data_IF_528264103511
#
_entry.id   IF_528264103511
#
_cell.length_a   1.000
_cell.length_b   1.000
_cell.length_c   1.000
_cell.angle_alpha   90.00
_cell.angle_beta   90.00
_cell.angle_gamma   90.00
#
_symmetry.space_group_name_H-M   'P 1'
#
loop_
_entity.id
_entity.type
_entity.pdbx_description
1 polymer ?
#
# COMPACT_ATOMS: atom_id res chain seq x y z
N UNK A 1 -14.17 10.65 2.20
CA UNK A 1 -15.05 9.88 1.62
C UNK A 1 -14.84 10.24 0.07
N UNK A 2 -14.92 11.04 -1.07
CA UNK A 2 -14.41 11.24 -2.24
C UNK A 2 -13.77 9.85 -3.27
N UNK A 3 -12.78 9.60 -2.48
CA UNK A 3 -11.95 7.90 -2.85
C UNK A 3 -12.51 6.92 -3.51
N UNK A 4 -13.53 6.29 -2.25
CA UNK A 4 -14.39 5.27 -2.17
C UNK A 4 -15.33 5.18 -3.39
N UNK A 5 -15.93 6.42 -3.49
CA UNK A 5 -17.22 6.34 -4.33
C UNK A 5 -16.49 5.79 -5.90
N UNK A 6 -15.74 6.49 -5.98
CA UNK A 6 -14.46 6.43 -7.63
C UNK A 6 -14.17 4.94 -7.19
N UNK A 7 -13.73 4.44 -6.61
CA UNK A 7 -13.24 3.21 -6.45
C UNK A 7 -14.22 2.02 -6.79
N UNK A 8 -15.65 2.30 -6.25
CA UNK A 8 -16.74 1.10 -6.90
C UNK A 8 -17.31 1.44 -7.51
N UNK A 9 -17.60 2.76 -8.46
CA UNK A 9 -17.45 3.07 -9.71
C UNK A 9 -16.88 2.25 -10.96
N UNK A 10 -15.62 2.54 -10.76
CA UNK A 10 -14.45 2.18 -11.34
C UNK A 10 -14.38 0.53 -11.49
N UNK A 11 -14.31 0.08 -10.47
CA UNK A 11 -14.95 -1.63 -10.78
C UNK A 11 -15.93 -2.32 -10.94
N UNK A 12 -17.15 -1.15 -10.79
CA UNK A 12 -18.15 -1.59 -11.81
C UNK A 12 -18.18 -1.28 -13.38
N UNK A 13 -16.96 -0.49 -13.92
CA UNK A 13 -16.69 0.06 -15.22
C UNK A 13 -17.89 0.58 -15.56
N UNK A 14 -18.18 1.91 -14.98
CA UNK A 14 -19.16 2.64 -15.01
C UNK A 14 -18.38 4.34 -15.36
N UNK A 15 -18.20 5.13 -16.46
CA UNK A 15 -18.33 6.23 -16.68
C UNK A 15 -19.07 7.22 -15.25
N UNK A 16 -18.67 8.29 -15.11
CA UNK A 16 -19.03 8.94 -14.07
C UNK A 16 -20.75 10.07 -14.73
N UNK A 17 -21.10 10.04 -15.72
CA UNK A 17 -22.47 10.39 -16.56
C UNK A 17 -22.81 8.60 -16.73
N UNK A 18 -22.95 7.84 -16.49
CA UNK A 18 -23.01 6.47 -16.56
C UNK A 18 -24.09 6.19 -15.09
N UNK A 19 -23.18 6.72 -14.24
CA UNK A 19 -23.50 6.40 -13.11
C UNK A 19 -24.78 7.29 -12.33
N UNK A 20 -23.81 8.77 -12.98
CA UNK A 20 -25.28 9.77 -12.72
C UNK A 20 -26.30 9.84 -13.20
N UNK A 21 -26.51 9.23 -14.64
CA UNK A 21 -27.94 8.89 -14.94
C UNK A 21 -28.64 7.96 -14.28
N UNK A 22 -27.54 6.71 -13.67
CA UNK A 22 -28.25 5.42 -12.92
C UNK A 22 -29.48 6.54 -11.53
N UNK A 23 -28.33 7.09 -11.22
CA UNK A 23 -28.91 7.30 -9.80
C UNK A 23 -29.89 8.50 -9.79
N UNK A 24 -29.84 9.30 -11.27
CA UNK A 24 -31.11 10.33 -11.54
C UNK A 24 -30.43 11.59 -10.83
N UNK A 25 -29.10 11.43 -11.09
CA UNK A 25 -28.60 13.44 -11.01
C UNK A 25 -27.72 13.46 -11.88
N UNK A 26 -27.08 14.80 -12.58
CA UNK A 26 -26.46 15.47 -13.33
C UNK A 26 -24.90 15.21 -13.12
N UNK A 27 -24.31 14.81 -14.00
CA UNK A 27 -23.07 14.22 -14.26
C UNK A 27 -21.91 15.46 -12.92
N UNK A 28 -21.90 17.05 -13.40
CA UNK A 28 -21.65 17.55 -12.35
C UNK A 28 -22.00 17.64 -10.90
N UNK A 29 -22.84 17.14 -10.46
CA UNK A 29 -23.34 17.04 -8.93
C UNK A 29 -23.01 15.95 -8.56
N UNK A 30 -22.84 14.40 -9.23
CA UNK A 30 -21.98 13.47 -9.52
C UNK A 30 -20.53 13.57 -8.52
N UNK A 31 -19.96 14.41 -9.70
CA UNK A 31 -18.67 14.51 -9.89
C UNK A 31 -18.64 15.20 -8.24
N UNK A 32 -19.54 16.24 -7.72
CA UNK A 32 -18.79 16.82 -6.41
C UNK A 32 -19.28 15.72 -5.47
N UNK A 33 -19.44 14.87 -5.38
CA UNK A 33 -20.05 13.50 -4.36
C UNK A 33 -18.32 13.01 -4.58
N UNK A 34 -18.11 12.89 -5.71
CA UNK A 34 -16.62 11.86 -5.86
C UNK A 34 -15.49 12.93 -5.58
N UNK A 35 -15.44 14.19 -5.62
CA UNK A 35 -14.44 14.79 -5.02
C UNK A 35 -14.59 15.55 -3.64
N UNK A 36 -15.67 15.13 -2.94
CA UNK A 36 -15.68 15.15 -1.83
C UNK A 36 -16.17 17.15 -1.63
N UNK A 37 -16.54 17.66 -2.20
CA UNK A 37 -16.80 18.37 -2.88
C UNK A 37 -18.60 18.59 -1.95
N UNK A 38 -18.90 17.69 -1.88
CA UNK A 38 -20.49 17.63 -1.88
C UNK A 38 -21.10 16.31 -1.21
N UNK A 39 -21.39 16.58 0.44
CA UNK A 39 -22.33 15.20 1.03
C UNK A 39 -23.13 14.63 0.22
N UNK A 40 -22.73 13.43 -0.14
CA UNK A 40 -24.07 12.24 -0.41
C UNK A 40 -25.33 12.63 0.10
N UNK A 41 -26.67 12.64 -0.68
CA UNK A 41 -27.73 12.82 0.37
C UNK A 41 -28.33 11.70 0.37
N UNK A 42 -28.67 10.88 1.71
CA UNK A 42 -29.54 9.61 2.47
C UNK A 42 -30.06 9.09 1.12
N UNK A 43 -30.76 9.42 0.30
CA UNK A 43 -31.65 9.09 -0.21
C UNK A 43 -31.07 8.76 -1.35
N UNK A 44 -30.02 8.81 -2.08
CA UNK A 44 -29.19 8.87 -2.74
C UNK A 44 -28.06 7.91 -2.74
N UNK A 45 -27.56 8.24 -1.82
CA UNK A 45 -26.50 6.66 -0.74
C UNK A 45 -27.23 5.43 -1.02
N UNK A 46 -28.23 5.10 -0.83
CA UNK A 46 -29.22 4.18 -1.34
C UNK A 46 -29.08 3.56 -2.59
N UNK A 47 -29.21 4.64 -3.43
CA UNK A 47 -29.33 4.40 -4.80
C UNK A 47 -28.03 3.95 -5.12
N UNK A 48 -26.96 4.77 -4.74
CA UNK A 48 -25.86 3.89 -5.00
C UNK A 48 -25.35 2.69 -4.56
N UNK A 49 -25.82 2.58 -3.68
CA UNK A 49 -25.66 1.35 -3.31
C UNK A 49 -26.38 0.42 -3.76
N UNK A 50 -27.27 0.48 -4.55
CA UNK A 50 -28.07 -0.44 -5.10
C UNK A 50 -27.74 -0.77 -6.53
N UNK A 51 -27.24 0.41 -7.57
CA UNK A 51 -26.70 0.69 -8.47
C UNK A 51 -25.53 0.04 -8.75
N UNK A 52 -24.44 0.06 -7.55
CA UNK A 52 -23.09 -0.30 -7.41
C UNK A 52 -23.18 -2.02 -7.02
N UNK A 53 -24.10 -2.55 -6.26
CA UNK A 53 -23.90 -3.67 -5.67
C UNK A 53 -23.29 -3.99 -4.41
N UNK A 54 -23.23 -2.90 -3.48
CA UNK A 54 -23.00 -2.73 -2.89
C UNK A 54 -23.31 -2.22 -1.46
N UNK A 55 -23.19 -2.40 -0.33
CA UNK A 55 -23.67 -1.70 1.51
C UNK A 55 -23.37 -0.59 1.61
N UNK A 56 -24.66 0.55 1.90
CA UNK A 56 -24.26 1.98 2.39
C UNK A 56 -23.30 2.12 2.91
N UNK A 57 -23.26 1.39 4.13
CA UNK A 57 -21.81 1.49 4.95
C UNK A 57 -20.44 1.09 4.00
N UNK A 58 -20.31 0.34 3.21
CA UNK A 58 -19.09 -0.04 2.29
C UNK A 58 -18.61 1.57 1.30
N UNK A 59 -19.68 1.99 0.92
CA UNK A 59 -19.50 3.28 0.33
C UNK A 59 -19.05 4.60 0.85
N UNK A 60 -20.01 4.45 1.86
CA UNK A 60 -18.95 5.56 3.35
C UNK A 60 -17.93 4.89 3.59
N UNK A 61 -17.20 3.83 3.80
CA UNK A 61 -15.90 3.38 3.72
C UNK A 61 -16.09 3.06 5.09
N UNK A 62 -17.15 2.69 5.84
CA UNK A 62 -17.41 2.57 7.08
C UNK A 62 -17.51 0.52 6.66
N UNK A 63 -16.67 -0.33 6.63
CA UNK A 63 -16.73 -1.41 5.97
C UNK A 63 -15.67 -2.32 7.08
N UNK A 64 -15.80 -3.78 7.62
CA UNK A 64 -15.38 -4.31 8.67
C UNK A 64 -13.82 -3.65 8.05
N UNK A 65 -12.50 -4.11 9.15
CA UNK A 65 -11.09 -4.18 8.77
C UNK A 65 -10.99 -5.21 7.80
N UNK A 66 -10.55 -4.83 6.83
CA UNK A 66 -9.52 -6.69 5.97
C UNK A 66 -8.23 -6.74 6.53
N UNK A 67 -8.74 -7.89 7.18
CA UNK A 67 -7.93 -8.79 7.67
C UNK A 67 -7.13 -9.98 7.10
N UNK A 68 -5.96 -10.29 7.48
CA UNK A 68 -5.10 -11.17 6.47
C UNK A 68 -5.64 -12.54 7.23
N UNK A 69 -6.21 -13.16 6.52
CA UNK A 69 -6.35 -14.66 6.66
C UNK A 69 -5.04 -15.81 7.16
N UNK A 70 -4.96 -16.54 8.19
CA UNK A 70 -4.02 -17.53 8.47
C UNK A 70 -4.86 -19.11 8.36
N UNK A 71 -4.10 -19.73 7.84
CA UNK A 71 -4.94 -20.84 7.03
C UNK A 71 -6.51 -20.88 7.32
N UNK A 72 -6.98 -20.08 6.16
CA UNK A 72 -8.35 -19.84 6.29
C UNK A 72 -8.83 -19.46 4.57
N UNK A 73 -8.98 -20.54 3.70
CA UNK A 73 -9.21 -20.43 2.52
C UNK A 73 -10.69 -19.44 2.16
N UNK A 74 -11.28 -19.00 3.14
CA UNK A 74 -12.46 -18.11 2.83
C UNK A 74 -12.18 -16.47 2.64
N UNK A 75 -10.66 -16.40 3.13
CA UNK A 75 -10.35 -14.74 2.95
C UNK A 75 -10.14 -14.55 1.70
N UNK A 76 -9.81 -15.56 0.54
CA UNK A 76 -9.79 -14.91 -0.50
C UNK A 76 -8.15 -15.18 -1.10
N UNK A 77 -7.21 -15.77 -1.63
CA UNK A 77 -6.07 -15.98 -2.31
C UNK A 77 -5.36 -14.41 -1.97
N UNK A 78 -5.59 -13.48 -2.01
CA UNK A 78 -4.66 -12.48 -1.70
C UNK A 78 -4.72 -11.95 -0.20
N UNK A 79 -5.33 -12.58 0.49
CA UNK A 79 -5.30 -11.98 2.07
C UNK A 79 -5.09 -13.53 2.61
N UNK A 80 -5.19 -14.72 2.41
CA UNK A 80 -4.47 -15.69 3.16
C UNK A 80 -2.94 -15.54 2.61
N UNK A 81 -2.83 -15.59 4.02
CA UNK A 81 -1.25 -15.55 4.49
C UNK A 81 -0.67 -16.75 3.98
N UNK A 82 0.30 -16.70 2.80
CA UNK A 82 1.13 -17.74 2.73
C UNK A 82 2.50 -17.94 3.49
N UNK A 83 2.94 -16.48 3.92
CA UNK A 83 4.76 -16.51 4.86
C UNK A 83 5.41 -15.61 4.15
N UNK A 84 6.74 -15.93 3.58
CA UNK A 84 7.65 -14.67 3.35
C UNK A 84 8.68 -15.16 1.84
N UNK A 85 8.68 -14.33 1.45
CA UNK A 85 9.85 -13.90 0.16
C UNK A 85 11.15 -13.48 0.78
N UNK A 86 12.36 -14.26 0.49
CA UNK A 86 13.54 -13.63 0.72
C UNK A 86 13.88 -13.30 -1.00
N UNK A 87 14.38 -12.19 -1.19
CA UNK A 87 15.33 -12.02 -1.98
C UNK A 87 16.39 -10.91 -2.07
N UNK A 88 17.88 -11.71 -2.59
CA UNK A 88 19.04 -11.70 -2.24
C UNK A 88 19.21 -10.96 -3.72
N UNK A 89 20.28 -9.99 -4.07
CA UNK A 89 21.06 -9.45 -5.31
C UNK A 89 22.24 -9.40 -5.29
N UNK A 90 22.52 -9.99 -6.55
CA UNK A 90 24.51 -9.75 -7.27
C UNK A 90 24.73 -8.65 -6.72
N UNK A 91 24.31 -7.30 -6.52
CA UNK A 91 25.45 -6.53 -6.15
C UNK A 91 25.55 -6.54 -4.97
N UNK A 92 25.42 -7.57 -3.90
CA UNK A 92 25.63 -7.29 -2.39
C UNK A 92 24.99 -6.70 -1.76
N UNK A 93 24.18 -5.93 -2.47
CA UNK A 93 23.40 -4.65 -1.48
C UNK A 93 22.25 -5.45 -0.76
N UNK A 94 21.12 -4.91 0.09
CA UNK A 94 20.51 -5.19 1.26
C UNK A 94 19.83 -6.20 0.20
N UNK A 95 19.34 -7.52 0.83
CA UNK A 95 18.17 -8.30 0.94
C UNK A 95 16.80 -7.86 1.33
N UNK A 96 15.67 -8.23 0.48
CA UNK A 96 14.53 -7.79 0.52
C UNK A 96 13.98 -8.90 1.65
N UNK A 97 12.88 -9.04 2.39
CA UNK A 97 11.82 -9.93 2.95
C UNK A 97 10.60 -9.16 3.11
N UNK A 98 9.63 -9.91 2.86
CA UNK A 98 8.13 -9.50 2.02
C UNK A 98 7.04 -10.73 3.15
N UNK A 99 6.76 -10.42 4.02
CA UNK A 99 5.11 -11.12 4.22
C UNK A 99 4.32 -11.01 2.57
N UNK A 100 3.51 -11.85 2.32
CA UNK A 100 2.85 -12.06 1.41
C UNK A 100 1.99 -13.27 1.21
N UNK A 101 0.59 -12.84 0.52
CA UNK A 101 -0.04 -13.98 0.21
C UNK A 101 -0.02 -15.04 -0.51
N UNK A 102 -1.32 -15.97 -0.83
CA UNK A 102 -1.10 -17.16 -1.34
C UNK A 102 -1.09 -16.73 -2.62
N UNK A 103 -2.14 -15.79 -2.75
CA UNK A 103 -2.09 -15.32 -4.84
C UNK A 103 -0.88 -14.38 -4.81
N UNK A 104 0.08 -13.20 -4.29
CA UNK A 104 1.47 -12.66 -4.41
C UNK A 104 2.07 -14.24 -4.73
N UNK A 105 2.06 -15.19 -3.80
CA UNK A 105 3.32 -16.21 -4.17
C UNK A 105 2.96 -16.49 -5.29
N UNK A 106 1.62 -17.13 -5.63
CA UNK A 106 1.04 -17.98 -7.26
C UNK A 106 1.73 -16.83 -8.41
N UNK A 107 1.53 -15.43 -8.18
CA UNK A 107 1.59 -14.63 -9.41
C UNK A 107 3.33 -14.73 -9.28
N UNK A 108 4.12 -14.53 -8.42
CA UNK A 108 5.51 -13.83 -8.88
C UNK A 108 6.26 -15.61 -9.30
N UNK A 109 5.42 -16.57 -8.46
CA UNK A 109 6.12 -17.80 -8.96
C UNK A 109 6.17 -17.75 -10.37
N UNK A 110 4.76 -17.35 -11.12
CA UNK A 110 4.57 -17.90 -12.32
C UNK A 110 5.55 -16.91 -13.05
N UNK A 111 5.76 -15.54 -12.68
CA UNK A 111 6.37 -14.73 -13.40
C UNK A 111 7.67 -14.75 -13.62
N UNK A 112 8.22 -15.37 -12.40
CA UNK A 112 9.72 -15.74 -12.40
C UNK A 112 10.32 -17.15 -13.58
N UNK A 113 8.88 -17.68 -13.78
CA UNK A 113 9.38 -18.44 -15.04
C UNK A 113 9.42 -17.90 -16.54
N UNK A 114 8.54 -16.62 -16.46
CA UNK A 114 8.51 -15.95 -17.78
C UNK A 114 9.88 -15.36 -18.03
N UNK A 115 10.22 -14.53 -19.44
CA UNK A 115 11.23 -13.93 -19.60
C UNK A 115 10.75 -12.49 -19.50
N UNK A 116 10.27 -11.87 -17.86
CA UNK A 116 10.16 -10.79 -18.03
C UNK A 116 11.27 -9.82 -17.49
N UNK A 117 11.68 -8.22 -18.01
CA UNK A 117 12.65 -7.66 -17.31
C UNK A 117 12.10 -7.08 -15.79
N UNK A 118 11.25 -7.06 -15.51
CA UNK A 118 10.60 -6.53 -14.02
C UNK A 118 9.64 -7.69 -13.65
N UNK A 119 9.45 -7.77 -12.21
CA UNK A 119 8.53 -8.62 -11.32
C UNK A 119 8.01 -8.47 -10.55
N UNK A 120 7.02 -7.97 -9.98
CA UNK A 120 6.15 -7.26 -8.93
C UNK A 120 5.33 -8.50 -7.92
N UNK A 121 5.60 -7.98 -6.57
CA UNK A 121 5.24 -8.54 -5.34
C UNK A 121 4.66 -7.64 -4.52
N UNK A 122 3.37 -7.94 -4.09
CA UNK A 122 3.03 -6.86 -3.27
C UNK A 122 2.70 -7.67 -1.49
N UNK A 123 3.29 -7.39 -0.54
CA UNK A 123 3.33 -7.63 0.55
C UNK A 123 1.92 -7.12 1.57
N UNK A 124 1.98 -8.21 2.57
CA UNK A 124 0.70 -7.75 3.25
C UNK A 124 0.95 -6.31 4.09
N UNK A 125 1.93 -5.94 4.05
CA UNK A 125 2.55 -4.59 4.47
C UNK A 125 2.61 -3.34 4.16
N UNK A 126 1.60 -3.40 3.07
CA UNK A 126 1.67 -2.20 2.26
C UNK A 126 3.23 -1.57 1.27
N UNK A 127 3.35 -2.95 0.47
CA UNK A 127 4.77 -2.68 0.37
C UNK A 127 4.29 -3.07 -1.12
N UNK A 128 4.16 -2.50 -2.47
CA UNK A 128 4.49 -2.88 -3.93
C UNK A 128 6.31 -2.97 -4.24
N UNK A 129 6.73 -3.83 -4.28
CA UNK A 129 7.94 -4.23 -4.55
C UNK A 129 8.51 -4.55 -5.98
N UNK A 130 8.80 -3.35 -6.93
CA UNK A 130 9.09 -4.18 -8.20
C UNK A 130 10.81 -4.55 -8.20
N UNK A 131 10.59 -5.50 -8.88
CA UNK A 131 12.55 -5.75 -8.89
C UNK A 131 12.64 -6.49 -10.34
N UNK A 132 14.35 -6.06 -10.55
CA UNK A 132 14.95 -6.19 -11.85
C UNK A 132 14.93 -7.48 -11.77
N UNK A 133 14.26 -8.36 -12.96
CA UNK A 133 14.61 -10.33 -12.51
C UNK A 133 16.24 -10.51 -12.89
N UNK A 134 16.81 -9.66 -14.04
CA UNK A 134 18.71 -9.77 -13.48
C UNK A 134 19.19 -9.35 -12.97
N UNK A 135 18.54 -8.63 -11.65
CA UNK A 135 19.36 -8.22 -10.74
C UNK A 135 19.35 -9.54 -9.48
N UNK A 136 18.24 -10.19 -9.70
CA UNK A 136 18.49 -11.34 -8.24
C UNK A 136 19.45 -12.27 -8.52
N UNK A 137 20.17 -12.41 -7.18
CA UNK A 137 20.84 -13.64 -7.11
C UNK A 137 20.30 -14.54 -6.73
N UNK A 138 19.40 -14.87 -5.42
CA UNK A 138 18.62 -15.94 -5.35
C UNK A 138 17.58 -15.61 -4.37
N UNK A 139 16.27 -15.95 -4.50
CA UNK A 139 15.01 -15.92 -4.32
C UNK A 139 14.33 -17.13 -3.86
N UNK A 140 13.94 -16.59 -2.55
CA UNK A 140 13.51 -18.19 -1.32
C UNK A 140 11.76 -17.66 -1.35
N UNK A 141 11.20 -18.83 -0.94
CA UNK A 141 9.67 -18.76 -0.50
C UNK A 141 9.67 -19.41 0.38
N UNK A 142 8.90 -19.15 1.79
CA UNK A 142 9.54 -19.93 2.79
C UNK A 142 7.78 -19.81 3.52
N UNK A 143 7.23 -20.88 3.36
CA UNK A 143 5.20 -21.03 4.18
C UNK A 143 5.48 -21.09 5.90
N UNK A 144 4.13 -20.47 5.89
CA UNK A 144 4.31 -20.04 7.26
C UNK A 144 4.46 -21.72 8.16
N UNK A 145 4.36 -22.37 7.74
CA UNK A 145 5.29 -23.74 8.04
C UNK A 145 6.21 -23.90 8.77
N UNK A 146 7.09 -23.33 8.55
CA UNK A 146 8.86 -23.14 8.79
C UNK A 146 8.72 -22.16 9.47
N UNK A 147 9.81 -22.16 10.73
CA UNK A 147 10.26 -21.22 11.62
C UNK A 147 11.07 -20.46 10.77
N UNK A 148 11.90 -20.57 9.37
CA UNK A 148 12.87 -19.87 8.89
C UNK A 148 12.67 -19.23 7.69
N UNK A 149 13.63 -18.60 7.54
CA UNK A 149 13.42 -17.29 6.47
C UNK A 149 14.70 -17.42 5.61
N UNK A 150 14.60 -17.90 4.09
CA UNK A 150 16.02 -17.77 3.46
C UNK A 150 17.13 -18.48 4.25
N UNK A 151 18.27 -18.95 3.07
CA UNK A 151 19.47 -19.79 3.71
C UNK A 151 20.35 -19.13 4.66
N UNK A 152 20.19 -18.17 5.05
CA UNK A 152 20.95 -17.53 6.03
C UNK A 152 20.67 -17.26 7.33
N UNK A 153 19.08 -17.58 7.49
CA UNK A 153 18.58 -17.15 8.49
C UNK A 153 19.28 -15.50 9.18
N UNK A 154 18.97 -15.06 8.41
CA UNK A 154 20.22 -13.75 7.96
C UNK A 154 19.09 -12.72 8.78
N UNK A 155 19.43 -11.51 9.43
CA UNK A 155 19.19 -10.34 9.95
C UNK A 155 18.52 -9.28 9.01
N UNK A 156 17.37 -9.20 8.85
CA UNK A 156 16.58 -8.23 7.70
C UNK A 156 16.36 -7.01 8.23
N UNK A 157 17.16 -6.01 8.08
CA UNK A 157 16.90 -4.77 9.38
C UNK A 157 16.16 -4.21 8.98
N UNK A 158 15.44 -4.45 7.82
CA UNK A 158 13.58 -3.47 7.25
C UNK A 158 12.66 -4.17 7.50
N UNK A 159 12.78 -5.69 7.93
CA UNK A 159 11.54 -6.28 7.91
C UNK A 159 10.48 -5.75 8.98
N UNK A 160 9.04 -5.69 8.67
CA UNK A 160 8.11 -5.30 9.70
C UNK A 160 7.32 -6.05 9.85
N UNK A 161 7.57 -7.21 10.94
CA UNK A 161 6.08 -8.44 11.00
C UNK A 161 4.84 -7.67 11.37
N UNK A 162 4.24 -7.08 9.96
CA UNK A 162 2.77 -6.16 10.21
C UNK A 162 2.04 -6.78 9.06
N UNK A 163 0.71 -7.51 9.23
CA UNK A 163 0.32 -7.97 7.89
C UNK A 163 -1.07 -7.02 8.82
N UNK A 164 -1.11 -5.79 7.71
CA UNK A 164 -2.15 -4.93 7.26
C UNK A 164 -2.65 -4.75 6.27
N UNK A 165 -3.61 -5.63 5.25
CA UNK A 165 -4.02 -5.88 3.99
C UNK A 165 -4.72 -4.67 3.49
N UNK A 166 -5.54 -3.87 4.69
CA UNK A 166 -6.68 -2.72 3.76
C UNK A 166 -6.01 -1.33 3.97
N UNK A 167 -5.92 -1.15 2.77
CA UNK A 167 -5.28 0.37 2.45
C UNK A 167 -6.11 1.45 3.07
N UNK A 168 -7.11 1.16 3.73
CA UNK A 168 -7.62 2.12 4.62
C UNK A 168 -6.91 2.00 5.62
N UNK A 169 -6.76 1.34 6.26
CA UNK A 169 -5.60 1.63 7.38
C UNK A 169 -4.44 2.20 7.13
N UNK A 170 -3.88 1.76 5.71
CA UNK A 170 -2.50 3.00 5.69
C UNK A 170 -2.68 4.64 5.34
N UNK A 171 -4.27 4.77 4.99
CA UNK A 171 -4.62 6.40 5.02
C UNK A 171 -4.51 6.61 6.65
N UNK A 172 -4.61 5.97 6.87
CA UNK A 172 -5.04 6.29 8.71
C UNK A 172 -3.21 6.62 9.34
N UNK A 173 -2.97 5.45 8.97
CA UNK A 173 -1.16 6.01 9.27
C UNK A 173 -0.34 7.08 8.73
N UNK A 174 -0.62 7.22 7.30
CA UNK A 174 -0.58 8.67 6.48
C UNK A 174 -1.01 9.56 7.44
N UNK A 175 -2.08 10.06 7.99
CA UNK A 175 -2.69 10.71 8.35
C UNK A 175 -2.20 10.95 10.12
N UNK A 176 -2.30 9.89 10.63
CA UNK A 176 -1.45 10.12 11.92
C UNK A 176 0.12 10.17 12.00
N UNK A 177 0.76 9.73 10.94
CA UNK A 177 2.09 10.77 10.67
C UNK A 177 2.15 12.34 10.04
N UNK A 178 1.45 12.74 9.56
CA UNK A 178 1.50 14.14 9.14
C UNK A 178 0.49 14.61 10.34
N UNK A 179 0.02 13.99 11.22
CA UNK A 179 -0.17 15.11 12.45
C UNK A 179 -1.92 15.34 12.07
N UNK A 180 -2.72 15.17 10.81
CA UNK A 180 -3.38 15.66 9.81
C UNK A 180 -5.02 15.34 10.87
N UNK A 181 -5.47 15.83 11.35
CA UNK A 181 -6.43 15.82 12.18
C UNK A 181 -7.98 15.77 11.48
N UNK A 182 -7.76 16.70 10.03
CA UNK A 182 -8.86 16.35 9.24
C UNK A 182 -8.92 15.25 8.25
N UNK A 183 -7.72 14.83 8.25
CA UNK A 183 -7.84 13.78 7.22
C UNK A 183 -8.34 12.56 8.23
N UNK A 184 -7.54 12.46 9.39
CA UNK A 184 -8.70 11.38 10.95
C UNK A 184 -10.25 11.79 11.09
N UNK A 185 -10.77 12.45 10.64
CA UNK A 185 -12.04 12.65 10.85
C UNK A 185 -12.63 12.69 9.81
N UNK A 186 -12.06 11.72 8.86
CA UNK A 186 -13.20 11.44 7.45
C UNK A 186 -13.11 9.65 8.22
N UNK A 187 -12.49 9.21 8.99
CA UNK A 187 -12.97 7.87 9.35
C UNK A 187 -13.75 7.43 10.63
N UNK A 188 -14.15 6.84 10.88
CA UNK A 188 -15.01 5.84 12.00
C UNK A 188 -13.62 6.28 13.66
N UNK A 189 -14.31 6.60 14.42
CA UNK A 189 -12.98 6.92 15.99
C UNK A 189 -12.50 5.49 16.33
N UNK A 190 -13.37 4.66 16.18
CA UNK A 190 -12.82 3.01 16.30
C UNK A 190 -12.04 2.54 15.52
N UNK A 191 -12.21 2.81 14.06
CA UNK A 191 -11.10 2.35 13.35
C UNK A 191 -9.76 2.87 13.40
N UNK A 192 -9.59 4.32 13.59
CA UNK A 192 -8.74 5.40 13.83
C UNK A 192 -8.08 4.72 15.29
N UNK A 193 -8.78 4.30 16.28
CA UNK A 193 -7.88 3.85 17.91
C UNK A 193 -7.64 2.58 16.99
N UNK A 194 -8.20 1.84 16.66
CA UNK A 194 -7.89 0.30 16.16
C UNK A 194 -6.55 0.39 15.34
N UNK A 195 -6.41 1.08 14.17
CA UNK A 195 -4.89 0.86 13.63
C UNK A 195 -3.78 2.13 14.78
N UNK A 196 -4.18 3.20 15.38
CA UNK A 196 -3.28 3.69 16.56
C UNK A 196 -2.58 2.54 17.57
N UNK A 197 -3.71 2.05 17.95
CA UNK A 197 -3.36 1.01 18.67
C UNK A 197 -2.44 -0.64 18.77
N UNK A 198 -2.28 -0.57 17.00
CA UNK A 198 -1.93 -1.73 16.56
C UNK A 198 -0.29 -0.78 15.66
N UNK A 199 0.28 0.00 15.46
CA UNK A 199 0.88 0.45 15.38
C UNK A 199 2.11 1.71 16.28
N UNK A 200 1.47 1.92 17.53
CA UNK A 200 2.08 2.47 18.36
C UNK A 200 1.42 2.74 19.97
N UNK A 201 2.44 2.99 20.54
CA UNK A 201 1.97 2.42 22.41
C UNK A 201 1.47 3.59 22.44
N UNK A 202 0.73 4.29 23.78
CA UNK A 202 0.10 4.93 23.82
C UNK A 202 0.90 5.74 25.56
N UNK A 203 0.48 6.56 25.93
CA UNK A 203 1.06 7.11 27.43
C UNK A 203 0.26 6.57 28.06
N UNK A 204 -0.83 6.03 28.10
CA UNK A 204 -2.04 5.43 29.10
C UNK A 204 -1.41 4.19 29.15
N UNK A 205 -1.53 3.36 28.18
CA UNK A 205 -1.08 2.00 27.90
C UNK A 205 0.69 1.62 28.41
N UNK A 206 1.61 2.63 28.24
CA UNK A 206 2.93 3.03 28.90
C UNK A 206 2.36 2.93 30.28
N UNK A 207 1.51 3.97 30.84
CA UNK A 207 0.89 4.00 32.61
C UNK A 207 0.50 2.64 32.59
N UNK A 208 0.15 1.51 32.05
CA UNK A 208 -0.36 0.14 32.59
C UNK A 208 0.69 -0.61 32.45
N UNK A 209 1.56 -0.63 31.62
CA UNK A 209 2.46 -1.43 31.52
C UNK A 209 3.76 -1.62 32.83
N UNK A 210 3.44 -0.25 33.00
CA UNK A 210 4.87 0.31 34.35
C UNK A 210 3.69 -0.34 35.94
N UNK A 211 2.40 -0.17 35.94
CA UNK A 211 1.54 -0.35 36.80
C UNK A 211 1.60 -1.69 37.09
N UNK A 212 1.44 -2.95 35.84
CA UNK A 212 1.91 -4.26 35.84
C UNK A 212 3.08 -4.62 35.88
N UNK A 213 3.68 -3.54 35.84
CA UNK A 213 5.50 -4.38 35.93
C UNK A 213 5.87 -4.88 35.70
N UNK A 214 5.30 -4.94 34.11
CA UNK A 214 5.70 -5.60 33.11
C UNK A 214 6.82 -4.66 32.35
N UNK A 215 6.97 -3.49 32.61
CA UNK A 215 8.37 -2.47 32.39
C UNK A 215 8.34 -1.57 33.46
N UNK A 216 10.06 -1.70 33.92
CA UNK A 216 10.25 -0.78 35.42
C UNK A 216 10.44 1.07 34.35
N UNK A 217 10.41 1.45 35.64
CA UNK A 217 9.79 2.86 35.75
C UNK A 217 11.64 3.25 35.05
N UNK A 218 12.22 2.72 35.71
CA UNK A 218 13.84 3.29 34.75
C UNK A 218 14.14 2.67 33.35
N UNK A 219 13.45 1.71 32.68
CA UNK A 219 13.73 1.58 31.55
C UNK A 219 12.98 1.92 30.74
N UNK A 220 11.68 3.13 30.98
CA UNK A 220 10.34 3.12 30.18
C UNK A 220 10.90 4.22 29.53
N UNK A 221 11.52 5.41 29.53
CA UNK A 221 12.16 6.39 28.34
C UNK A 221 12.80 5.01 27.07
N UNK A 222 13.45 4.35 27.52
CA UNK A 222 14.39 3.34 26.62
C UNK A 222 13.36 2.49 25.67
N UNK A 223 12.20 1.96 26.47
CA UNK A 223 11.19 1.15 26.05
C UNK A 223 10.22 1.75 24.80
N UNK A 224 10.12 3.41 25.16
CA UNK A 224 9.47 4.52 24.45
C UNK A 224 10.37 4.88 23.43
N UNK A 225 11.74 5.03 23.36
CA UNK A 225 12.34 5.08 22.05
C UNK A 225 12.42 3.94 21.19
N UNK A 226 12.87 2.80 21.88
CA UNK A 226 12.76 1.82 20.55
C UNK A 226 11.23 1.34 20.17
N UNK A 227 10.02 1.81 20.79
CA UNK A 227 8.83 1.37 19.89
C UNK A 227 8.54 2.63 19.15
N UNK A 228 8.92 3.88 19.35
CA UNK A 228 8.95 5.28 18.05
C UNK A 228 9.91 4.85 17.01
N UNK A 229 10.67 3.99 17.52
CA UNK A 229 11.98 3.65 15.93
C UNK A 229 10.43 2.52 15.19
N UNK A 230 10.53 1.89 15.78
CA UNK A 230 9.22 0.86 14.75
C UNK A 230 8.07 1.52 14.82
N UNK A 231 7.39 2.88 15.24
CA UNK A 231 6.01 3.11 14.48
C UNK A 231 7.23 3.83 13.92
N UNK A 232 7.94 4.49 13.42
CA UNK A 232 8.70 5.25 12.81
C UNK A 232 8.72 4.89 11.19
N UNK A 233 9.13 3.25 11.69
CA UNK A 233 9.45 2.16 9.94
C UNK A 233 7.98 2.26 9.75
N UNK A 234 6.98 1.80 10.25
CA UNK A 234 5.55 1.71 9.94
C UNK A 234 5.43 2.83 8.97
N UNK A 235 5.65 4.38 9.37
CA UNK A 235 5.69 5.80 8.97
C UNK A 235 6.21 5.60 7.79
N UNK A 236 7.05 5.00 7.52
CA UNK A 236 8.22 4.73 6.22
C UNK A 236 7.81 3.88 5.51
N UNK A 237 6.50 3.06 5.78
CA UNK A 237 5.76 2.30 4.50
C UNK A 237 5.29 2.75 4.05
N UNK A 238 4.44 3.72 4.50
CA UNK A 238 3.34 4.53 4.25
C UNK A 238 3.62 5.75 3.55
N UNK A 239 5.18 6.31 4.10
CA UNK A 239 5.35 7.75 3.38
C UNK A 239 6.54 7.95 2.27
N UNK A 240 7.12 7.03 2.55
CA UNK A 240 8.18 6.93 1.66
C UNK A 240 8.22 5.75 0.34
N UNK A 241 9.12 6.86 -1.05
CA UNK A 241 9.05 5.86 -1.74
C UNK A 241 11.14 4.66 -1.47
N UNK A 242 11.30 4.27 -1.44
CA UNK A 242 12.55 3.45 -1.22
C UNK A 242 13.05 2.63 -2.57
N UNK A 243 14.60 2.86 -3.36
CA UNK A 243 15.35 2.15 -3.79
C UNK A 243 16.27 1.99 -4.09
N UNK A 244 16.66 0.93 -4.52
CA UNK A 244 17.81 0.17 -4.90
C UNK A 244 18.68 0.08 -5.83
N UNK A 245 19.94 0.42 -5.66
CA UNK A 245 20.73 0.78 -7.19
C UNK A 245 21.89 -0.45 -7.14
N UNK A 246 22.07 -1.29 -8.46
CA UNK A 246 22.91 -1.99 -8.51
C UNK A 246 24.38 -1.96 -8.00
N UNK A 247 24.78 -0.85 -7.56
CA UNK A 247 26.01 -0.32 -7.02
C UNK A 247 25.35 -0.48 -5.46
N UNK A 248 24.42 -1.51 -4.80
CA UNK A 248 24.42 -1.65 -3.55
C UNK A 248 23.83 -0.48 -2.71
N UNK A 249 23.62 1.10 -3.47
CA UNK A 249 23.13 1.77 -2.56
C UNK A 249 21.97 1.67 -2.64
N UNK A 250 21.08 2.07 -1.21
CA UNK A 250 20.08 2.23 -0.93
C UNK A 250 19.41 4.05 -1.11
N UNK A 251 18.49 4.51 -1.46
CA UNK A 251 17.71 6.04 -1.36
C UNK A 251 16.11 5.95 -1.22
N UNK A 252 15.81 6.79 -0.49
CA UNK A 252 14.67 6.95 -0.07
C UNK A 252 14.08 8.20 -0.18
N UNK A 253 13.04 8.48 -1.06
CA UNK A 253 12.60 9.86 -0.77
C UNK A 253 10.66 9.69 -0.70
N UNK A 254 9.99 10.70 -0.36
CA UNK A 254 9.10 11.08 0.33
C UNK A 254 8.13 10.39 -0.87
N UNK A 255 7.14 10.16 -0.73
CA UNK A 255 6.43 9.51 -1.26
C UNK A 255 5.68 10.47 -1.92
N UNK A 256 5.53 11.00 -3.28
CA UNK A 256 4.95 11.59 -4.23
C UNK A 256 3.67 11.56 -4.47
N UNK A 257 3.09 12.77 -4.99
CA UNK A 257 1.27 12.46 -5.20
C UNK A 257 0.82 11.36 -5.71
N UNK A 258 -0.22 10.77 -5.70
CA UNK A 258 -0.72 9.17 -6.10
C UNK A 258 -0.37 8.97 -7.63
N UNK A 259 -0.67 9.93 -8.52
CA UNK A 259 -1.01 9.72 -9.86
C UNK A 259 0.30 9.87 -10.32
N UNK A 260 1.51 10.91 -9.72
CA UNK A 260 2.88 11.05 -10.56
C UNK A 260 3.87 9.87 -9.54
N UNK A 261 3.47 8.93 -8.53
CA UNK A 261 4.25 7.64 -8.31
C UNK A 261 3.16 6.79 -9.03
N UNK A 262 2.21 6.36 -9.95
CA UNK A 262 1.84 5.85 -10.54
C UNK A 262 2.22 5.44 -11.92
N UNK A 263 2.18 7.32 -12.65
CA UNK A 263 2.89 7.40 -13.96
C UNK A 263 4.25 7.13 -13.88
N UNK A 264 4.67 7.08 -13.15
CA UNK A 264 6.44 6.74 -12.93
C UNK A 264 7.07 5.00 -12.99
N UNK A 265 5.94 4.52 -12.44
CA UNK A 265 6.61 2.96 -12.23
C UNK A 265 5.14 1.85 -13.05
N UNK A 266 4.26 2.33 -13.58
CA UNK A 266 3.06 1.76 -13.93
C UNK A 266 3.80 0.75 -15.26
N UNK A 267 4.91 1.68 -15.95
CA UNK A 267 5.45 1.37 -17.35
C UNK A 267 6.70 0.25 -16.87
N UNK A 268 6.72 -0.59 -15.69
CA UNK A 268 7.71 -1.22 -15.39
C UNK A 268 6.91 -2.62 -15.22
N UNK A 269 5.91 -2.59 -14.66
CA UNK A 269 4.57 -3.69 -13.80
C UNK A 269 3.72 -4.23 -15.34
N UNK A 270 3.13 -3.07 -16.14
CA UNK A 270 2.16 -3.56 -17.04
C UNK A 270 2.38 -3.60 -18.47
N UNK A 271 3.72 -3.11 -18.85
CA UNK A 271 3.79 -2.80 -20.16
C UNK A 271 4.96 -3.82 -20.40
N UNK A 272 4.30 -4.76 -21.22
CA UNK A 272 5.72 -5.67 -22.05
C UNK A 272 6.23 -4.68 -23.18
N UNK A 273 6.06 -3.92 -23.51
CA UNK A 273 6.72 -3.38 -24.75
C UNK A 273 7.85 -2.66 -24.49
N UNK A 274 8.64 -2.39 -26.03
CA UNK A 274 9.93 -1.18 -25.54
C UNK A 274 9.71 -0.31 -24.60
N UNK A 275 9.98 0.49 -23.64
CA UNK A 275 9.94 1.71 -23.07
C UNK A 275 11.01 2.39 -23.64
N UNK A 276 10.61 3.14 -24.47
CA UNK A 276 11.79 3.69 -25.45
C UNK A 276 12.37 4.87 -24.59
N UNK A 277 12.07 5.24 -23.12
CA UNK A 277 13.14 5.75 -22.03
C UNK A 277 13.55 4.70 -21.25
N UNK A 278 14.87 4.64 -20.82
CA UNK A 278 15.67 4.02 -19.68
C UNK A 278 15.78 5.10 -18.25
N UNK A 279 15.25 5.78 -18.70
CA UNK A 279 15.31 6.97 -17.67
C UNK A 279 13.76 6.82 -16.83
N UNK A 280 13.68 6.83 -15.89
CA UNK A 280 12.36 6.87 -14.56
C UNK A 280 12.41 8.03 -14.52
N UNK A 281 11.38 9.13 -14.64
CA UNK A 281 11.51 10.65 -14.23
C UNK A 281 10.33 10.47 -12.68
N UNK A 282 10.96 10.84 -11.66
CA UNK A 282 10.09 11.66 -10.62
C UNK A 282 10.32 12.76 -9.95
N UNK A 283 9.13 13.33 -9.93
CA UNK A 283 8.82 14.60 -9.26
C UNK A 283 9.02 14.93 -7.74
N UNK A 284 9.92 14.32 -7.12
CA UNK A 284 10.00 14.45 -5.28
C UNK A 284 9.05 16.01 -5.32
N UNK A 285 9.73 17.15 -5.58
CA UNK A 285 9.14 18.24 -5.02
C UNK A 285 8.63 19.13 -6.43
N UNK A 286 7.46 18.23 -6.75
CA UNK A 286 7.28 19.05 -8.22
C UNK A 286 8.43 19.73 -9.09
N UNK A 287 8.59 20.67 -9.73
CA UNK A 287 9.42 21.47 -10.30
C UNK A 287 10.77 21.31 -9.83
N UNK A 288 10.89 21.19 -8.22
CA UNK A 288 12.01 21.96 -7.57
C UNK A 288 13.10 20.80 -7.49
N UNK A 289 12.09 19.83 -7.14
CA UNK A 289 13.24 18.25 -6.94
C UNK A 289 12.54 17.43 -7.92
N UNK A 290 13.61 16.77 -8.72
CA UNK A 290 13.23 15.53 -9.71
C UNK A 290 14.69 15.33 -9.83
N UNK A 291 14.06 13.63 -9.67
CA UNK A 291 15.03 12.49 -9.77
C UNK A 291 14.96 11.61 -11.29
N UNK A 292 16.02 11.25 -11.83
CA UNK A 292 16.33 10.57 -12.95
C UNK A 292 16.76 9.35 -12.30
N UNK A 293 16.06 7.83 -12.62
CA UNK A 293 16.48 6.45 -12.08
C UNK A 293 16.69 5.88 -13.41
N UNK A 294 17.95 5.53 -13.70
CA UNK A 294 18.55 4.53 -14.97
C UNK A 294 17.67 3.02 -14.13
N UNK A 295 16.84 2.30 -14.90
CA UNK A 295 15.88 1.33 -15.01
C UNK A 295 16.90 0.32 -14.65
N UNK A 296 17.69 0.19 -15.36
CA UNK A 296 18.69 -0.85 -16.06
C UNK A 296 19.60 -0.50 -14.68
N UNK A 297 19.89 -0.13 -14.12
CA UNK A 297 20.55 0.17 -12.70
C UNK A 297 20.07 -0.09 -11.56
N UNK A 298 18.69 -0.76 -11.76
CA UNK A 298 18.02 -0.65 -10.73
C UNK A 298 18.35 -2.50 -10.15
N UNK A 299 18.24 -2.45 -8.75
CA UNK A 299 17.99 -4.10 -8.14
C UNK A 299 16.43 -4.04 -7.63
N UNK A 300 15.85 -3.26 -7.06
CA UNK A 300 14.67 -3.06 -7.09
C UNK A 300 13.93 -1.54 -6.34
N UNK A 301 12.48 -1.46 -6.42
CA UNK A 301 11.95 0.19 -6.30
C UNK A 301 10.56 -0.86 -5.46
N UNK A 302 10.39 0.15 -4.36
CA UNK A 302 9.83 -0.19 -2.90
C UNK A 302 8.26 0.69 -3.06
N UNK A 303 7.44 0.44 -3.01
CA UNK A 303 5.77 1.75 -3.27
C UNK A 303 5.34 1.54 -1.87
N UNK A 304 4.84 2.75 -1.31
CA UNK A 304 3.10 2.42 -0.91
C UNK A 304 2.62 1.59 -1.10
N UNK A 305 1.91 0.56 -1.43
CA UNK A 305 0.59 0.08 -2.14
C UNK A 305 -0.59 1.07 -2.24
N UNK A 306 -0.90 1.31 -0.95
CA UNK A 306 -2.28 2.08 -1.09
C UNK A 306 -2.09 3.32 -1.98
N UNK A 307 -0.80 4.17 -1.82
CA UNK A 307 -0.63 4.68 -2.95
C UNK A 307 -0.59 4.77 -4.03
N UNK A 308 0.40 3.82 -4.96
CA UNK A 308 0.41 2.80 -5.89
C UNK A 308 -0.85 2.90 -6.63
N UNK A 309 -1.99 1.90 -5.92
CA UNK A 309 -3.37 1.55 -6.09
C UNK A 309 -4.07 3.14 -6.09
N UNK A 310 -3.73 4.04 -6.07
CA UNK A 310 -4.81 4.61 -5.43
C UNK A 310 -4.09 5.63 -7.06
N UNK A 311 -2.81 5.28 -7.23
CA UNK A 311 -2.62 6.84 -8.54
C UNK A 311 -2.93 5.41 -9.96
N UNK A 312 -3.45 4.32 -10.11
CA UNK A 312 -3.86 3.29 -10.56
C UNK A 312 -5.44 3.93 -11.31
N UNK A 313 -6.25 3.88 -9.82
CA UNK A 313 -7.32 4.15 -10.10
C UNK A 313 -7.93 6.04 -10.49
N UNK A 314 -6.95 6.50 -10.31
CA UNK A 314 -7.38 7.74 -10.73
C UNK A 314 -6.29 7.45 -12.13
N UNK A 315 -5.97 6.87 -12.76
CA UNK A 315 -5.57 6.67 -14.17
C UNK A 315 -7.14 6.30 -14.72
N UNK A 316 -7.33 4.94 -14.24
CA UNK A 316 -8.45 4.08 -14.85
C UNK A 316 -9.62 4.96 -15.26
N UNK A 317 -9.66 5.89 -13.51
CA UNK A 317 -11.06 6.99 -14.06
C UNK A 317 -11.10 7.80 -15.09
N UNK A 318 -9.60 8.44 -15.50
CA UNK A 318 -9.50 9.33 -16.25
C UNK A 318 -9.86 8.62 -17.92
N UNK A 319 -9.23 7.29 -18.54
CA UNK A 319 -9.35 6.29 -18.91
C UNK A 319 -10.58 6.09 -19.58
N UNK A 320 -11.26 5.64 -18.40
CA UNK A 320 -12.99 5.38 -18.00
C UNK A 320 -14.00 6.33 -19.15
N UNK A 321 -13.65 7.33 -18.35
CA UNK A 321 -14.54 8.70 -18.52
C UNK A 321 -14.01 9.16 -19.84
N UNK A 322 -12.92 9.13 -20.80
CA UNK A 322 -12.50 9.41 -22.03
C UNK A 322 -12.83 8.36 -23.18
N UNK A 323 -13.75 7.81 -22.83
CA UNK A 323 -14.18 6.70 -23.54
C UNK A 323 -15.74 7.10 -23.87
N UNK A 324 -16.42 7.95 -23.59
CA UNK A 324 -17.86 8.59 -23.86
C UNK A 324 -17.32 9.85 -25.22
#
# INVERSE_FOLDING_TARGET
MALKLKQYRIQAGLTQAKLAKAVGVSQPNYQRWESGASSIPEDKLNKLAEVLQIGADALLGRHLPIEAGFYDESVGEDLNYYGEVAVYFHSGGKPLLLSISDGAFSRLHQDLQRSLAFVTVESLSNQTVIIRTQAIADLYFSSEAYDDYGLEHGHYEDFIQLQMPDARDWEIVEALCCDDENGLNEFAPEDVRRVSERIMITDDQYGKLVADGLIKSEELESEKDKNQKETDRIFDLAMKLTYQLSSGQRRSVDAVGAEALFEAFYPLVDFDGELDNDLIRLPIAGWHRIVFINKNALDYVMLPTHRFDQGRMEMDAEMLDELE
#
